data_IF_573313235598
#
_entry.id   IF_573313235598
#
_cell.length_a   1.000
_cell.length_b   1.000
_cell.length_c   1.000
_cell.angle_alpha   90.00
_cell.angle_beta   90.00
_cell.angle_gamma   90.00
#
_symmetry.space_group_name_H-M   'P 1'
#
loop_
_entity.id
_entity.type
_entity.pdbx_description
1 polymer ?
#
# COMPACT_ATOMS: atom_id res chain seq x y z
N UNK A 1 4.63 8.65 -71.92
CA UNK A 1 6.19 8.62 -71.79
C UNK A 1 7.15 9.49 -70.15
N UNK A 2 5.74 10.18 -70.00
CA UNK A 2 6.28 10.71 -68.83
C UNK A 2 6.09 9.96 -67.14
N UNK A 3 6.70 8.37 -66.75
CA UNK A 3 7.00 8.22 -66.01
C UNK A 3 8.57 8.42 -65.34
N UNK A 4 8.60 8.78 -64.08
CA UNK A 4 10.24 8.90 -63.79
C UNK A 4 11.00 7.93 -64.27
N UNK A 5 12.47 7.59 -64.80
CA UNK A 5 13.20 6.56 -65.35
C UNK A 5 13.51 5.58 -64.21
N UNK A 6 13.39 6.16 -62.51
CA UNK A 6 13.71 5.48 -61.63
C UNK A 6 12.74 4.29 -61.03
N UNK A 7 11.30 4.87 -61.19
CA UNK A 7 9.84 3.97 -61.44
C UNK A 7 9.80 2.62 -62.18
N UNK A 8 10.51 3.70 -63.72
CA UNK A 8 10.97 2.48 -64.93
C UNK A 8 11.11 1.41 -64.81
N UNK A 9 12.99 1.44 -63.86
CA UNK A 9 13.30 0.25 -64.15
C UNK A 9 13.47 -0.27 -62.95
N UNK A 10 12.57 -0.06 -61.55
CA UNK A 10 12.34 -0.87 -60.55
C UNK A 10 11.68 -1.59 -60.72
N UNK A 11 10.16 -1.23 -60.84
CA UNK A 11 9.09 -2.20 -61.29
C UNK A 11 9.26 -3.27 -61.81
N UNK A 12 10.07 -3.72 -62.84
CA UNK A 12 10.50 -4.64 -63.39
C UNK A 12 10.70 -5.70 -62.70
N UNK A 13 11.88 -5.39 -62.10
CA UNK A 13 12.97 -6.43 -61.15
C UNK A 13 11.70 -6.44 -59.79
N UNK A 14 11.14 -5.51 -59.14
CA UNK A 14 10.00 -5.94 -58.32
C UNK A 14 8.98 -7.09 -58.98
N UNK A 15 8.42 -7.02 -60.51
CA UNK A 15 7.58 -8.28 -60.47
C UNK A 15 8.38 -9.26 -61.09
N UNK A 16 9.49 -9.32 -60.83
CA UNK A 16 10.47 -10.51 -61.30
C UNK A 16 9.72 -11.69 -60.67
N UNK A 17 9.36 -13.20 -61.30
CA UNK A 17 8.89 -14.27 -60.86
C UNK A 17 10.15 -15.39 -60.32
N UNK A 18 11.49 -14.94 -60.13
CA UNK A 18 12.18 -15.41 -58.97
C UNK A 18 12.12 -14.56 -57.68
N UNK A 19 12.12 -15.44 -57.00
CA UNK A 19 12.05 -14.49 -55.45
C UNK A 19 13.37 -14.12 -54.88
N UNK A 20 14.67 -14.66 -54.98
CA UNK A 20 16.01 -14.40 -54.98
C UNK A 20 16.62 -12.72 -56.01
N UNK A 21 15.55 -12.33 -56.91
CA UNK A 21 16.16 -11.49 -57.78
C UNK A 21 15.78 -10.34 -57.24
N UNK A 22 14.28 -10.41 -56.45
CA UNK A 22 13.36 -9.48 -55.58
C UNK A 22 14.37 -8.33 -54.97
N UNK A 23 14.85 -7.40 -55.02
CA UNK A 23 15.31 -6.43 -53.85
C UNK A 23 14.32 -6.49 -53.15
N UNK A 24 15.25 -6.17 -51.96
CA UNK A 24 14.92 -6.02 -50.56
C UNK A 24 14.19 -4.97 -50.48
N UNK A 25 13.07 -4.78 -49.21
CA UNK A 25 12.42 -3.04 -49.28
C UNK A 25 13.37 -2.08 -49.21
N UNK A 26 13.94 -2.21 -48.05
CA UNK A 26 15.62 -1.10 -47.91
C UNK A 26 16.36 -0.61 -49.11
N UNK A 27 16.59 -1.52 -50.30
CA UNK A 27 17.42 -1.07 -51.51
C UNK A 27 16.15 -0.47 -51.84
N UNK A 28 14.43 -0.70 -52.17
CA UNK A 28 14.02 -0.27 -53.64
C UNK A 28 13.79 1.12 -52.46
N UNK A 29 13.47 1.43 -50.94
CA UNK A 29 13.43 3.06 -50.34
C UNK A 29 14.24 3.51 -50.98
N UNK A 30 16.15 2.92 -51.21
CA UNK A 30 17.01 3.84 -51.59
C UNK A 30 16.90 4.32 -53.18
N UNK A 31 16.56 3.70 -53.47
CA UNK A 31 16.23 3.46 -54.92
C UNK A 31 15.41 4.99 -55.43
N UNK A 32 14.03 4.90 -54.64
CA UNK A 32 13.01 5.84 -54.30
C UNK A 32 13.57 7.11 -54.03
N UNK A 33 14.21 7.03 -53.34
CA UNK A 33 14.90 7.99 -52.25
C UNK A 33 14.93 9.39 -53.18
N UNK A 34 15.34 9.61 -54.68
CA UNK A 34 15.90 10.72 -55.35
C UNK A 34 14.26 11.48 -55.89
N UNK A 35 13.22 10.32 -56.32
CA UNK A 35 12.26 10.69 -56.20
C UNK A 35 11.23 11.37 -55.23
N UNK A 36 11.25 10.87 -54.16
CA UNK A 36 11.01 11.46 -53.01
C UNK A 36 11.73 12.82 -52.37
N UNK A 37 13.04 12.77 -52.55
CA UNK A 37 13.90 13.97 -52.17
C UNK A 37 13.18 15.70 -52.69
N UNK A 38 12.53 15.76 -53.76
CA UNK A 38 12.33 16.98 -54.21
C UNK A 38 10.76 17.19 -53.47
N UNK A 39 9.89 16.57 -53.11
CA UNK A 39 8.44 16.43 -52.33
C UNK A 39 8.82 17.27 -50.91
N UNK A 40 8.23 18.73 -50.81
CA UNK A 40 8.51 19.46 -50.01
C UNK A 40 7.47 18.33 -48.66
N UNK A 41 7.74 18.32 -47.39
CA UNK A 41 6.93 17.29 -46.45
C UNK A 41 6.01 17.68 -46.65
N UNK A 42 4.45 16.85 -46.70
CA UNK A 42 3.49 16.76 -47.29
C UNK A 42 2.61 17.15 -45.62
N UNK A 43 1.66 17.29 -45.92
CA UNK A 43 1.01 17.61 -44.47
C UNK A 43 0.32 16.09 -43.51
N UNK A 44 0.61 14.98 -44.64
CA UNK A 44 0.54 13.89 -43.76
C UNK A 44 1.53 13.72 -43.24
N UNK A 45 2.65 13.51 -43.38
CA UNK A 45 4.49 13.35 -42.89
C UNK A 45 4.44 14.41 -41.40
N UNK A 46 3.72 16.02 -41.55
CA UNK A 46 3.81 16.38 -40.27
C UNK A 46 2.56 15.95 -39.32
N UNK A 47 1.65 15.40 -39.71
CA UNK A 47 0.24 15.42 -38.82
C UNK A 47 1.14 13.64 -38.30
N UNK A 48 1.74 12.96 -39.00
CA UNK A 48 2.49 11.73 -38.92
C UNK A 48 3.56 12.64 -37.74
N UNK A 49 4.30 13.17 -37.80
CA UNK A 49 5.18 13.48 -36.93
C UNK A 49 4.55 14.00 -35.47
N UNK A 50 3.18 14.97 -35.42
CA UNK A 50 2.63 15.33 -34.69
C UNK A 50 2.11 14.41 -33.28
N UNK A 51 1.79 13.36 -34.26
CA UNK A 51 0.86 12.49 -33.64
C UNK A 51 2.41 11.49 -32.65
N UNK A 52 3.31 11.25 -33.21
CA UNK A 52 4.22 10.09 -32.47
C UNK A 52 4.56 11.88 -31.53
N UNK A 53 5.20 13.00 -31.60
CA UNK A 53 5.35 13.69 -30.39
C UNK A 53 4.32 13.76 -29.46
N UNK A 54 3.01 13.60 -29.91
CA UNK A 54 1.87 13.86 -28.89
C UNK A 54 1.72 12.73 -28.57
N UNK A 55 1.60 11.44 -28.73
CA UNK A 55 1.77 9.93 -28.14
C UNK A 55 3.32 9.77 -27.57
N UNK A 56 4.27 10.12 -27.47
CA UNK A 56 5.41 10.11 -26.54
C UNK A 56 5.11 11.24 -25.81
N UNK A 57 4.57 12.03 -25.71
CA UNK A 57 4.13 12.99 -24.28
C UNK A 57 3.35 12.57 -23.71
N UNK A 58 1.96 12.06 -23.99
CA UNK A 58 1.44 11.11 -23.77
C UNK A 58 1.78 9.87 -22.69
N UNK A 59 2.49 8.77 -23.71
CA UNK A 59 2.96 7.48 -22.70
C UNK A 59 4.14 8.05 -21.44
N UNK A 60 5.08 9.62 -21.72
CA UNK A 60 5.80 10.18 -20.68
C UNK A 60 5.15 10.71 -19.46
N UNK A 61 3.75 11.37 -19.51
CA UNK A 61 2.78 11.71 -18.80
C UNK A 61 2.00 10.61 -17.60
N UNK A 62 1.24 9.61 -18.79
CA UNK A 62 0.64 8.35 -18.00
C UNK A 62 2.28 7.31 -17.52
N UNK A 63 3.18 7.70 -18.11
CA UNK A 63 4.38 6.76 -16.73
C UNK A 63 4.51 7.32 -15.53
N UNK A 64 5.02 8.92 -15.66
CA UNK A 64 5.37 9.78 -14.59
C UNK A 64 3.98 9.37 -13.73
N UNK A 65 2.49 9.60 -13.83
CA UNK A 65 1.57 9.03 -13.37
C UNK A 65 1.18 8.23 -12.65
N UNK A 66 1.51 7.30 -13.54
CA UNK A 66 1.19 5.72 -12.85
C UNK A 66 2.54 5.58 -11.91
N UNK A 67 3.84 6.25 -11.95
CA UNK A 67 4.73 6.18 -11.02
C UNK A 67 4.90 6.66 -9.68
N UNK A 68 4.06 7.65 -9.64
CA UNK A 68 3.66 8.50 -8.36
C UNK A 68 2.50 7.84 -7.32
N UNK A 69 1.52 7.62 -8.48
CA UNK A 69 0.50 6.70 -8.07
C UNK A 69 1.09 5.35 -7.10
N UNK A 70 2.22 4.75 -7.77
CA UNK A 70 2.68 3.14 -7.58
C UNK A 70 3.42 3.94 -6.23
N UNK A 71 3.64 4.53 -5.80
CA UNK A 71 4.87 5.37 -4.96
C UNK A 71 3.73 5.90 -3.90
N UNK A 72 2.47 6.04 -4.03
CA UNK A 72 1.97 6.77 -3.14
C UNK A 72 0.99 5.66 -2.17
N UNK A 73 0.81 4.51 -3.58
CA UNK A 73 0.09 3.06 -2.70
C UNK A 73 0.98 2.19 -2.00
N UNK A 74 2.44 2.37 -2.43
CA UNK A 74 3.31 1.66 -1.74
C UNK A 74 3.67 2.55 -0.14
N UNK A 75 3.57 3.75 -0.24
CA UNK A 75 3.17 4.58 1.32
C UNK A 75 2.78 4.40 1.89
N UNK A 76 1.08 4.23 1.65
CA UNK A 76 -0.08 4.41 2.30
C UNK A 76 -0.42 3.14 2.73
N UNK A 77 0.65 1.63 2.00
CA UNK A 77 0.34 0.47 2.45
C UNK A 77 1.21 -0.03 4.02
N UNK A 78 2.12 0.50 3.66
CA UNK A 78 3.33 0.44 4.50
C UNK A 78 3.32 1.16 5.93
N UNK A 79 2.70 2.61 5.79
CA UNK A 79 2.11 3.20 7.02
C UNK A 79 0.80 2.14 7.64
N UNK A 80 0.08 1.73 7.17
CA UNK A 80 -1.33 1.14 7.52
C UNK A 80 -0.45 -0.13 8.39
N UNK A 81 0.83 -0.86 8.32
CA UNK A 81 1.51 -1.82 8.42
C UNK A 81 2.46 -1.62 9.66
N UNK A 82 2.99 -0.62 9.59
CA UNK A 82 4.17 -0.25 10.79
C UNK A 82 4.14 1.53 10.81
N UNK A 83 4.50 2.25 12.16
CA UNK A 83 4.45 3.16 12.59
C UNK A 83 5.26 4.12 11.01
N UNK A 84 4.82 5.40 11.36
CA UNK A 84 5.52 6.34 10.08
C UNK A 84 7.23 6.35 10.33
N UNK A 85 8.06 6.26 11.24
CA UNK A 85 9.26 6.74 11.52
C UNK A 85 10.26 4.72 11.04
N UNK A 86 9.42 3.97 11.49
CA UNK A 86 9.47 3.04 10.51
C UNK A 86 9.53 2.06 9.67
N UNK A 87 8.67 2.97 8.99
CA UNK A 87 8.06 2.93 7.36
C UNK A 87 9.22 3.41 6.65
N UNK A 88 9.51 4.83 7.02
CA UNK A 88 10.10 5.84 5.84
C UNK A 88 11.70 5.05 6.34
N UNK A 89 12.32 4.43 7.37
CA UNK A 89 13.75 4.43 7.54
C UNK A 89 13.42 2.60 7.31
N UNK A 90 12.43 1.75 6.58
CA UNK A 90 12.38 0.55 5.60
C UNK A 90 12.75 1.07 4.33
N UNK A 91 11.97 2.13 3.71
CA UNK A 91 11.70 2.77 2.61
C UNK A 91 13.49 3.49 2.13
N UNK A 92 14.40 4.13 3.14
CA UNK A 92 15.31 4.34 2.53
C UNK A 92 16.78 3.25 2.51
N UNK A 93 16.12 2.18 2.75
CA UNK A 93 16.77 0.98 3.06
C UNK A 93 17.97 0.78 4.15
N UNK A 94 17.33 1.50 5.29
CA UNK A 94 18.16 1.64 6.81
C UNK A 94 17.75 0.34 7.13
N UNK A 95 18.59 -0.63 7.88
CA UNK A 95 18.01 -1.63 8.94
C UNK A 95 17.26 -0.82 10.22
N UNK A 96 16.33 -1.21 10.39
CA UNK A 96 15.16 -1.10 12.02
C UNK A 96 16.45 -1.54 12.78
N UNK A 97 16.83 -0.94 13.47
CA UNK A 97 17.33 -1.78 14.92
C UNK A 97 15.91 -1.59 15.61
N UNK A 98 16.24 -3.06 16.97
CA UNK A 98 15.61 -2.36 18.31
C UNK A 98 16.27 -1.64 18.73
N UNK A 99 15.30 -1.15 19.69
CA UNK A 99 15.06 -0.14 20.37
C UNK A 99 14.81 0.14 21.70
N UNK A 100 15.21 -0.06 22.80
CA UNK A 100 14.85 0.12 24.08
C UNK A 100 13.94 1.62 24.60
N UNK A 101 13.06 1.92 25.16
CA UNK A 101 12.35 2.36 25.67
C UNK A 101 11.92 2.28 27.34
N UNK A 102 12.23 3.56 27.65
CA UNK A 102 12.46 3.22 29.08
C UNK A 102 10.93 3.25 29.86
N UNK A 103 10.19 4.17 29.29
CA UNK A 103 8.87 4.00 29.94
C UNK A 103 7.88 4.41 28.56
N UNK A 104 7.03 3.03 28.76
CA UNK A 104 5.67 3.26 27.79
C UNK A 104 5.05 2.53 28.96
N UNK A 105 3.48 2.88 28.27
CA UNK A 105 1.74 2.08 28.75
C UNK A 105 1.16 1.58 27.45
N UNK A 106 1.25 0.47 28.16
CA UNK A 106 0.72 -0.82 27.88
C UNK A 106 -0.62 -1.08 27.84
N UNK A 107 -1.35 -0.84 26.58
CA UNK A 107 -2.73 -1.08 26.60
C UNK A 107 -3.28 -2.95 26.46
N UNK A 108 -3.51 -3.57 27.15
CA UNK A 108 -4.46 -5.00 26.83
C UNK A 108 -6.38 -4.77 26.98
N UNK A 109 -6.98 -5.34 26.02
CA UNK A 109 -7.84 -5.37 26.30
C UNK A 109 -8.41 -7.47 25.88
N UNK A 110 -9.05 -7.92 26.86
CA UNK A 110 -9.72 -9.05 26.42
C UNK A 110 -11.75 -8.97 26.43
N UNK A 111 -12.06 -10.00 25.99
CA UNK A 111 -13.76 -9.80 26.25
C UNK A 111 -14.00 -11.62 26.51
N UNK A 112 -14.53 -10.86 28.25
CA UNK A 112 -14.96 -12.20 28.93
C UNK A 112 -15.98 -13.11 28.28
N UNK A 113 -15.94 -14.06 27.97
CA UNK A 113 -17.19 -15.23 27.21
C UNK A 113 -16.98 -14.90 25.97
N UNK A 114 -15.75 -14.36 25.27
CA UNK A 114 -15.70 -14.78 23.60
C UNK A 114 -15.90 -16.22 23.39
N UNK A 115 -15.26 -17.05 24.53
CA UNK A 115 -14.51 -18.51 23.69
C UNK A 115 -15.98 -19.44 23.96
N UNK A 116 -17.18 -18.85 25.43
CA UNK A 116 -18.31 -19.20 24.88
C UNK A 116 -19.22 -18.74 23.80
N UNK A 117 -18.92 -17.53 23.28
CA UNK A 117 -19.73 -16.94 21.59
C UNK A 117 -19.27 -17.78 21.02
N UNK A 118 -18.03 -18.23 20.73
CA UNK A 118 -17.13 -18.37 19.50
C UNK A 118 -17.72 -20.21 19.17
N UNK A 119 -18.12 -20.59 20.42
CA UNK A 119 -18.50 -21.94 20.25
C UNK A 119 -19.95 -22.12 19.96
N UNK A 120 -20.63 -21.17 20.00
CA UNK A 120 -22.13 -21.07 20.00
C UNK A 120 -22.35 -20.63 18.81
N UNK A 121 -21.66 -19.89 17.86
CA UNK A 121 -22.17 -18.59 16.49
C UNK A 121 -21.37 -19.18 15.72
N UNK A 122 -21.91 -18.97 14.51
CA UNK A 122 -21.48 -19.59 13.97
C UNK A 122 -20.22 -18.38 12.98
N UNK A 123 -19.45 -19.19 12.54
CA UNK A 123 -17.62 -18.47 12.28
C UNK A 123 -17.73 -17.38 11.32
N UNK A 124 -18.60 -16.90 10.58
CA UNK A 124 -18.97 -15.66 9.74
C UNK A 124 -19.92 -14.59 10.61
N UNK A 125 -20.56 -15.27 11.50
CA UNK A 125 -21.50 -14.49 12.68
C UNK A 125 -20.04 -13.90 13.49
N UNK A 126 -19.38 -14.40 14.13
CA UNK A 126 -17.91 -14.15 14.72
C UNK A 126 -17.16 -13.25 14.01
N UNK A 127 -16.66 -13.49 12.54
CA UNK A 127 -15.77 -12.52 11.90
C UNK A 127 -16.54 -11.19 11.90
N UNK A 128 -17.93 -11.03 11.61
CA UNK A 128 -18.62 -9.83 11.98
C UNK A 128 -19.01 -8.97 13.00
N UNK A 129 -18.90 -9.87 13.75
CA UNK A 129 -18.73 -8.99 15.22
C UNK A 129 -17.22 -8.70 15.60
N UNK A 130 -16.30 -9.54 15.31
CA UNK A 130 -14.92 -9.34 15.70
C UNK A 130 -14.84 -7.67 15.16
N UNK A 131 -14.81 -7.63 13.45
CA UNK A 131 -14.90 -6.56 12.64
C UNK A 131 -15.68 -5.29 12.90
N UNK A 132 -16.68 -5.31 13.26
CA UNK A 132 -17.60 -4.13 14.10
C UNK A 132 -16.84 -3.84 15.61
N UNK A 133 -16.72 -5.14 16.30
CA UNK A 133 -15.69 -4.00 17.43
C UNK A 133 -15.00 -3.20 17.55
N UNK A 134 -13.69 -4.48 16.49
CA UNK A 134 -12.74 -3.40 16.11
C UNK A 134 -12.47 -1.96 15.03
N UNK A 135 -13.85 -2.14 14.12
CA UNK A 135 -14.15 -0.58 13.72
C UNK A 135 -14.31 0.42 14.44
N UNK A 136 -15.17 -0.36 15.74
CA UNK A 136 -15.43 0.83 16.63
C UNK A 136 -14.21 1.43 17.36
N UNK A 137 -13.23 0.46 18.02
CA UNK A 137 -12.09 0.68 18.29
C UNK A 137 -11.10 1.28 17.54
N UNK A 138 -10.72 1.06 16.17
CA UNK A 138 -10.05 1.68 15.45
C UNK A 138 -10.77 3.52 15.23
N UNK A 139 -11.87 3.57 15.15
CA UNK A 139 -12.14 4.83 15.14
C UNK A 139 -11.73 5.79 16.55
N UNK A 140 -11.79 4.90 17.47
CA UNK A 140 -11.61 5.66 18.70
C UNK A 140 -9.99 5.97 19.02
N UNK A 141 -9.48 4.99 18.54
CA UNK A 141 -7.62 5.45 18.76
C UNK A 141 -7.25 6.62 18.07
N UNK A 142 -7.76 6.89 16.58
CA UNK A 142 -7.67 8.32 16.18
C UNK A 142 -7.53 9.16 16.66
N UNK A 143 -8.18 9.53 17.72
CA UNK A 143 -8.43 10.49 18.76
C UNK A 143 -7.14 10.45 19.85
N UNK A 144 -6.21 9.71 19.71
CA UNK A 144 -5.33 9.64 21.10
C UNK A 144 -3.97 9.28 20.54
N UNK A 145 -2.86 10.14 21.15
CA UNK A 145 -1.66 9.36 21.08
C UNK A 145 -1.21 7.98 21.12
N UNK A 146 -1.28 7.06 20.13
CA UNK A 146 -1.14 5.64 20.83
C UNK A 146 -1.36 4.48 19.26
N UNK A 147 -0.56 4.04 19.20
CA UNK A 147 -0.27 3.06 18.33
C UNK A 147 -0.69 1.55 18.65
N UNK A 148 -1.51 0.84 17.52
CA UNK A 148 -2.03 -0.24 17.93
C UNK A 148 -0.73 -1.28 17.08
N UNK A 149 -0.89 -2.10 18.23
CA UNK A 149 0.03 -3.43 18.20
C UNK A 149 -0.95 -4.85 17.37
N UNK A 150 -0.25 -5.64 16.80
CA UNK A 150 -0.93 -6.66 16.09
C UNK A 150 -0.96 -7.51 16.90
N UNK A 151 -1.77 -8.11 17.42
CA UNK A 151 -2.40 -9.40 18.40
C UNK A 151 -2.73 -10.31 17.87
N UNK A 152 -2.73 -11.08 18.46
CA UNK A 152 -3.41 -12.86 18.35
C UNK A 152 -4.92 -12.75 18.73
N UNK A 153 -5.81 -13.16 18.02
CA UNK A 153 -7.15 -13.59 18.50
C UNK A 153 -8.02 -12.18 18.93
N UNK A 154 -8.78 -12.40 19.97
CA UNK A 154 -9.69 -11.57 20.21
C UNK A 154 -8.96 -10.21 21.55
N UNK A 155 -8.22 -10.19 21.43
CA UNK A 155 -7.25 -9.25 22.28
C UNK A 155 -6.97 -7.75 21.68
N UNK A 156 -7.29 -6.81 22.22
CA UNK A 156 -6.97 -5.52 21.86
C UNK A 156 -5.85 -5.21 22.46
N UNK A 157 -4.56 -4.36 21.96
CA UNK A 157 -3.24 -4.25 22.14
C UNK A 157 -3.18 -2.97 22.11
N UNK A 158 -2.87 -1.76 22.36
CA UNK A 158 -2.01 -0.67 22.27
C UNK A 158 -1.14 -0.17 23.04
N UNK A 159 -0.41 0.59 22.59
CA UNK A 159 0.87 0.97 23.57
C UNK A 159 1.33 2.66 23.21
N UNK A 160 1.11 3.45 24.08
CA UNK A 160 1.67 5.02 24.20
C UNK A 160 2.69 5.11 24.62
N UNK A 161 3.78 6.35 24.20
CA UNK A 161 5.30 6.56 24.41
C UNK A 161 6.46 5.75 23.30
N UNK A 162 5.65 5.25 22.45
CA UNK A 162 6.23 4.61 21.23
C UNK A 162 5.23 4.82 19.81
N UNK A 163 6.16 4.64 18.60
CA UNK A 163 7.45 4.80 18.79
C UNK A 163 8.13 5.87 18.76
N UNK A 164 7.23 6.68 19.10
CA UNK A 164 8.32 8.31 19.55
C UNK A 164 7.82 8.54 21.27
N UNK A 165 8.79 8.77 21.76
CA UNK A 165 8.12 8.80 23.37
C UNK A 165 7.56 10.42 23.46
N UNK A 166 6.21 10.47 24.08
CA UNK A 166 5.66 11.66 24.85
C UNK A 166 5.52 12.04 26.00
N UNK A 167 6.97 11.45 26.19
CA UNK A 167 7.20 12.01 27.94
C UNK A 167 6.62 11.52 29.22
N UNK A 168 5.51 11.77 29.40
CA UNK A 168 5.04 11.81 30.56
C UNK A 168 3.37 10.85 30.71
N UNK A 169 2.82 11.80 28.94
CA UNK A 169 1.48 11.73 28.37
C UNK A 169 1.02 10.07 28.52
N UNK A 170 1.79 9.13 28.01
CA UNK A 170 1.58 7.71 27.80
C UNK A 170 0.51 7.09 28.47
N UNK A 171 0.52 7.60 29.97
CA UNK A 171 -0.10 6.68 30.74
C UNK A 171 -1.82 7.41 31.00
N UNK A 172 -2.13 8.80 30.64
CA UNK A 172 -3.03 9.41 30.96
C UNK A 172 -3.67 9.57 29.20
N UNK A 173 -2.90 9.13 27.91
CA UNK A 173 -3.40 8.85 27.03
C UNK A 173 -4.10 8.02 26.72
N UNK A 174 -3.31 6.17 27.58
CA UNK A 174 -4.05 4.87 27.51
C UNK A 174 -5.01 4.78 28.37
N UNK A 175 -4.81 5.88 29.24
CA UNK A 175 -6.18 6.02 30.86
C UNK A 175 -7.50 6.55 30.25
N UNK A 176 -7.38 7.33 29.11
CA UNK A 176 -8.54 8.23 28.38
C UNK A 176 -9.16 7.47 27.55
N UNK A 177 -8.18 6.59 26.48
CA UNK A 177 -8.44 5.84 25.68
C UNK A 177 -9.40 4.29 26.33
N UNK A 178 -9.35 3.82 27.18
CA UNK A 178 -9.64 2.76 28.17
C UNK A 178 -10.90 3.24 28.49
N UNK A 179 -11.05 4.60 28.97
CA UNK A 179 -12.17 5.21 29.39
C UNK A 179 -13.63 5.38 28.11
N UNK A 180 -12.79 5.71 27.04
CA UNK A 180 -13.69 5.60 25.98
C UNK A 180 -14.52 4.92 25.26
N UNK A 181 -13.09 3.38 25.07
CA UNK A 181 -13.65 2.18 24.58
C UNK A 181 -14.59 1.35 25.65
N UNK A 182 -14.49 1.88 26.73
CA UNK A 182 -15.32 1.04 27.55
C UNK A 182 -16.96 1.76 27.70
N UNK A 183 -16.83 3.00 27.38
CA UNK A 183 -18.05 4.20 27.10
C UNK A 183 -18.60 3.42 25.59
N UNK A 184 -17.91 3.53 25.03
CA UNK A 184 -18.32 2.75 23.28
C UNK A 184 -18.74 1.81 23.54
N UNK A 185 -18.33 0.20 24.04
CA UNK A 185 -19.09 -1.31 24.40
C UNK A 185 -20.24 -1.29 25.11
N UNK A 186 -20.86 -0.31 26.19
CA UNK A 186 -22.05 -0.19 26.75
C UNK A 186 -23.57 0.12 25.41
N UNK A 187 -23.15 0.86 24.50
CA UNK A 187 -24.18 1.15 23.31
C UNK A 187 -23.64 -0.02 22.18
N UNK A 188 -22.55 -0.79 22.53
CA UNK A 188 -22.44 -1.67 21.50
C UNK A 188 -23.11 -3.02 21.15
N UNK A 189 -24.28 -3.39 19.97
CA UNK A 189 -25.07 -4.60 20.23
C UNK A 189 -24.19 -5.58 19.22
N UNK A 190 -24.67 -7.09 19.90
CA UNK A 190 -24.08 -8.14 18.45
C UNK A 190 -25.14 -8.24 17.52
N UNK A 191 -24.48 -7.99 16.22
CA UNK A 191 -25.92 -8.53 15.43
C UNK A 191 -26.85 -9.47 15.30
N UNK A 192 -26.53 -10.66 15.57
CA UNK A 192 -26.79 -11.75 15.74
C UNK A 192 -27.76 -12.03 17.26
N UNK A 193 -26.71 -11.63 18.31
CA UNK A 193 -27.44 -11.59 19.57
C UNK A 193 -27.42 -10.30 20.33
N UNK A 194 -28.40 -8.99 19.87
CA UNK A 194 -28.82 -8.06 20.62
C UNK A 194 -29.32 -7.14 21.90
N UNK A 195 -29.29 -8.60 22.38
CA UNK A 195 -29.64 -8.70 23.65
C UNK A 195 -28.63 -9.06 24.76
N UNK A 196 -27.35 -9.84 24.50
CA UNK A 196 -26.26 -9.97 25.15
C UNK A 196 -25.19 -8.96 25.49
N UNK A 197 -24.95 -8.61 26.41
CA UNK A 197 -23.76 -7.06 26.68
C UNK A 197 -22.75 -7.99 26.14
N UNK A 198 -21.95 -6.81 25.58
CA UNK A 198 -20.53 -7.23 25.54
C UNK A 198 -19.84 -6.49 26.69
N UNK A 199 -18.56 -7.31 26.84
CA UNK A 199 -18.11 -7.14 28.09
C UNK A 199 -16.84 -6.73 27.64
N UNK A 200 -16.34 -5.63 28.01
CA UNK A 200 -14.57 -5.23 27.81
C UNK A 200 -13.81 -5.69 29.27
N UNK A 201 -12.47 -6.11 29.01
CA UNK A 201 -11.71 -5.92 30.40
C UNK A 201 -10.19 -6.16 30.04
N UNK A 202 -9.76 -4.23 30.71
CA UNK A 202 -8.58 -3.38 30.42
C UNK A 202 -8.27 -3.98 31.20
N UNK A 203 -6.66 -4.52 31.04
CA UNK A 203 -5.58 -4.39 31.38
C UNK A 203 -4.41 -3.36 31.43
N UNK A 204 -4.09 -2.31 32.07
CA UNK A 204 -3.12 -1.60 31.79
C UNK A 204 -1.76 -1.63 32.35
N UNK A 205 -0.52 -1.87 32.50
CA UNK A 205 0.78 -1.62 32.75
C UNK A 205 1.65 -0.39 32.15
N UNK A 206 2.76 0.01 32.73
CA UNK A 206 3.60 0.67 32.58
C UNK A 206 5.12 0.37 32.79
N UNK A 207 6.34 0.85 32.36
CA UNK A 207 7.03 0.17 32.20
C UNK A 207 8.13 0.46 30.64
N UNK A 208 9.34 -0.54 31.63
CA UNK A 208 10.57 -0.41 30.04
C UNK A 208 10.29 -1.50 28.87
N UNK A 209 10.33 -1.27 28.02
CA UNK A 209 10.01 -2.60 26.92
C UNK A 209 11.20 -2.16 25.42
N UNK A 210 11.34 -3.02 25.00
CA UNK A 210 12.14 -2.93 23.82
C UNK A 210 10.72 -3.28 22.52
N UNK A 211 11.02 -2.43 21.46
CA UNK A 211 10.18 -2.77 20.12
C UNK A 211 11.38 -2.51 19.26
N UNK A 212 11.01 -3.63 18.32
CA UNK A 212 11.74 -3.28 16.75
C UNK A 212 10.74 -4.55 16.01
N UNK A 213 11.11 -4.24 14.25
CA UNK A 213 10.76 -5.17 13.37
C UNK A 213 11.46 -6.27 13.35
N UNK A 214 10.09 -7.30 13.10
CA UNK A 214 10.44 -8.84 13.03
C UNK A 214 10.03 -9.26 11.32
N UNK A 215 10.66 -9.96 10.73
CA UNK A 215 10.41 -10.57 9.82
C UNK A 215 10.91 -9.85 8.56
N UNK A 216 11.66 -10.76 7.79
CA UNK A 216 12.04 -9.93 6.11
C UNK A 216 11.14 -9.98 5.03
N UNK A 217 9.78 -10.83 5.27
CA UNK A 217 9.10 -10.97 3.97
C UNK A 217 7.80 -10.40 4.70
N UNK A 218 7.58 -10.05 5.82
CA UNK A 218 6.36 -9.35 6.31
C UNK A 218 6.98 -8.48 7.39
N UNK A 219 7.40 -7.57 7.41
CA UNK A 219 7.81 -6.70 8.85
C UNK A 219 6.63 -6.50 9.70
N UNK A 220 7.01 -6.90 10.95
CA UNK A 220 5.99 -6.34 11.93
C UNK A 220 6.97 -5.87 12.73
N UNK A 221 6.08 -5.10 13.51
CA UNK A 221 6.82 -4.03 14.75
C UNK A 221 6.20 -4.64 15.84
N UNK A 222 7.42 -5.39 16.84
CA UNK A 222 7.05 -5.41 17.87
C UNK A 222 7.38 -5.26 18.98
N UNK A 223 6.49 -5.66 20.58
CA UNK A 223 7.52 -5.00 21.32
C UNK A 223 7.46 -6.57 22.63
N UNK A 224 8.46 -6.13 23.42
CA UNK A 224 9.25 -7.27 23.88
C UNK A 224 9.66 -6.99 25.80
N UNK A 225 8.95 -7.20 26.13
CA UNK A 225 10.02 -7.13 28.05
C UNK A 225 8.80 -7.50 28.92
N UNK A 226 9.09 -7.53 30.19
CA UNK A 226 8.21 -8.32 31.27
C UNK A 226 6.86 -7.13 31.48
N UNK A 227 6.88 -5.65 30.90
CA UNK A 227 5.75 -4.35 30.93
C UNK A 227 4.98 -5.36 30.01
N UNK A 228 5.09 -5.50 28.94
CA UNK A 228 4.37 -6.01 28.04
C UNK A 228 3.80 -7.22 28.46
N UNK A 229 4.39 -8.67 28.93
CA UNK A 229 3.88 -10.01 29.39
C UNK A 229 3.19 -10.00 31.08
N UNK A 230 3.09 -9.10 31.48
CA UNK A 230 2.57 -8.55 32.87
C UNK A 230 1.31 -7.75 32.37
N UNK A 231 1.32 -6.84 31.45
CA UNK A 231 0.03 -6.03 31.20
C UNK A 231 -1.06 -6.66 31.37
#
# INVERSE_FOLDING_TARGET
EDSPNEIRETIPVLLSEDPMMRPTIGIIKKKLKPLISGQKKTVMDAMVAMVEEYTQRLERELSEKTEDLQREKNKCLLRMMLPESVADALKNGKNVNAESFEIVTVFFSDCPGFTELSTSSKPMEIVTFLNDLYTVFDNIIEGFDVYKVETIADSYMCVSGLPIPNGQNHAGEIASLGLAMLEAVKSFKIRHRSDEPVRLRIGVNSGPCVAGVIGLKMPRYCLFGDTVNTA
#
